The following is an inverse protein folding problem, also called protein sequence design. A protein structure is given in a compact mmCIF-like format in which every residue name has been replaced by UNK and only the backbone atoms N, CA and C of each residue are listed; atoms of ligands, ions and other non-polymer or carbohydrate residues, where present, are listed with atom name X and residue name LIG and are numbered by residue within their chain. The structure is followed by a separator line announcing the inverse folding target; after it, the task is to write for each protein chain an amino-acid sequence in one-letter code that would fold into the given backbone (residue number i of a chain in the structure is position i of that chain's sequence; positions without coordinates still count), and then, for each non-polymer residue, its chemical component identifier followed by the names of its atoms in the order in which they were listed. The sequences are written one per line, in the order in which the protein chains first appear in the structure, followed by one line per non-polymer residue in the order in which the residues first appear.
data_IF_834285158015
#
_entry.id   IF_834285158015
#
_cell.length_a   1.000
_cell.length_b   1.000
_cell.length_c   1.000
_cell.angle_alpha   90.00
_cell.angle_beta   90.00
_cell.angle_gamma   90.00
#
_symmetry.space_group_name_H-M   'P 1'
#
loop_
_entity.id
_entity.type
_entity.pdbx_description
1 polymer ?
#
# COMPACT_ATOMS: atom_id res chain seq x y z
N UNK A 1 10.47 19.70 -58.96
CA UNK A 1 10.93 18.37 -57.67
C UNK A 1 11.01 18.78 -56.35
N UNK A 2 10.28 18.89 -55.96
CA UNK A 2 10.59 19.67 -53.89
C UNK A 2 11.80 18.42 -53.36
N UNK A 3 12.94 18.61 -52.44
CA UNK A 3 13.56 18.40 -52.23
C UNK A 3 13.53 17.56 -50.65
N UNK A 4 13.34 16.07 -50.91
CA UNK A 4 13.13 14.83 -49.71
C UNK A 4 13.44 15.35 -48.22
N UNK A 5 14.17 16.06 -48.36
CA UNK A 5 15.08 16.48 -47.03
C UNK A 5 14.36 17.84 -46.41
N UNK A 6 13.67 18.58 -47.36
CA UNK A 6 12.48 19.96 -47.09
C UNK A 6 11.71 19.38 -46.08
N UNK A 7 10.85 18.25 -46.27
CA UNK A 7 10.05 17.39 -45.44
C UNK A 7 10.19 16.99 -44.34
N UNK A 8 11.31 16.27 -44.28
CA UNK A 8 11.73 16.31 -42.97
C UNK A 8 12.46 16.99 -42.37
N UNK A 9 12.95 18.19 -42.62
CA UNK A 9 13.15 19.64 -41.26
C UNK A 9 11.77 20.08 -40.76
N UNK A 10 10.83 20.21 -41.51
CA UNK A 10 9.44 20.62 -41.19
C UNK A 10 8.40 20.14 -40.30
N UNK A 11 8.74 18.39 -40.40
CA UNK A 11 8.35 17.07 -39.13
C UNK A 11 9.04 17.48 -38.17
N UNK A 12 10.14 18.32 -38.50
CA UNK A 12 11.14 18.54 -36.71
C UNK A 12 10.73 19.79 -36.43
N UNK A 13 9.69 20.75 -36.84
CA UNK A 13 9.78 21.92 -36.26
C UNK A 13 8.53 21.84 -35.24
N UNK A 14 9.10 21.02 -33.98
CA UNK A 14 8.43 21.50 -32.93
C UNK A 14 6.51 21.55 -32.54
N UNK A 15 6.19 20.33 -33.27
CA UNK A 15 4.56 19.73 -33.18
C UNK A 15 3.52 20.87 -33.88
N UNK A 16 3.67 20.90 -35.10
CA UNK A 16 2.80 21.12 -35.97
C UNK A 16 2.46 19.89 -36.75
N UNK A 17 1.26 19.50 -36.15
CA UNK A 17 0.71 18.40 -37.09
C UNK A 17 0.72 17.28 -35.96
N UNK A 18 0.90 17.31 -34.76
CA UNK A 18 0.64 15.73 -33.95
C UNK A 18 -0.60 15.90 -33.18
N UNK A 19 -1.15 14.92 -33.12
CA UNK A 19 -2.67 14.68 -32.53
C UNK A 19 -2.59 15.26 -31.39
N UNK A 20 -3.18 16.07 -30.35
CA UNK A 20 -3.16 16.54 -28.42
C UNK A 20 -3.01 15.03 -28.46
N UNK A 21 -3.84 13.99 -28.39
CA UNK A 21 -3.60 12.36 -27.75
C UNK A 21 -2.52 11.95 -27.93
N UNK A 22 -1.72 12.02 -28.79
CA UNK A 22 -0.47 11.26 -29.23
C UNK A 22 0.30 11.95 -28.23
N UNK A 23 0.52 13.11 -28.18
CA UNK A 23 1.52 14.18 -27.47
C UNK A 23 1.43 13.47 -26.13
N UNK A 24 0.10 13.61 -25.31
CA UNK A 24 -0.01 13.29 -24.23
C UNK A 24 0.22 11.65 -23.66
N UNK A 25 -0.16 10.62 -24.68
CA UNK A 25 0.27 8.43 -24.85
C UNK A 25 1.69 8.98 -25.10
N UNK A 26 2.36 9.81 -25.60
CA UNK A 26 4.44 9.44 -25.48
C UNK A 26 4.42 9.91 -24.31
N UNK A 27 4.22 11.39 -23.53
CA UNK A 27 4.67 11.57 -22.26
C UNK A 27 4.43 10.58 -21.34
N UNK A 28 3.12 9.92 -21.38
CA UNK A 28 2.84 9.06 -20.23
C UNK A 28 3.24 7.66 -20.30
N UNK A 29 3.84 7.22 -21.76
CA UNK A 29 4.76 5.97 -21.71
C UNK A 29 6.21 6.52 -21.30
N UNK A 30 6.90 7.90 -21.53
CA UNK A 30 7.99 8.11 -21.08
C UNK A 30 8.16 8.58 -20.02
N UNK A 31 6.95 8.93 -19.28
CA UNK A 31 7.12 9.29 -17.88
C UNK A 31 7.38 7.87 -16.90
N UNK A 32 6.21 7.28 -17.46
CA UNK A 32 6.02 5.67 -16.61
C UNK A 32 7.37 4.95 -16.93
N UNK A 33 8.24 4.92 -17.72
CA UNK A 33 9.58 4.57 -18.53
C UNK A 33 10.76 5.10 -17.64
N UNK A 34 10.25 6.04 -17.54
CA UNK A 34 11.62 6.64 -16.28
C UNK A 34 11.32 6.36 -14.82
N UNK A 35 10.15 6.03 -14.68
CA UNK A 35 9.61 5.69 -13.78
C UNK A 35 9.84 4.32 -13.14
N UNK A 36 9.67 3.68 -14.21
CA UNK A 36 9.93 2.33 -13.99
C UNK A 36 11.64 1.79 -13.60
N UNK A 37 12.33 2.58 -13.92
CA UNK A 37 13.95 2.81 -13.81
C UNK A 37 14.23 3.10 -12.55
N UNK A 38 13.23 3.90 -11.71
CA UNK A 38 13.61 4.17 -10.32
C UNK A 38 12.66 3.79 -9.50
N UNK A 39 11.96 2.59 -9.39
CA UNK A 39 11.50 2.44 -7.57
C UNK A 39 11.97 0.47 -8.03
N UNK A 40 12.73 0.58 -6.87
CA UNK A 40 13.07 -0.88 -6.60
C UNK A 40 11.53 -0.74 -5.19
N UNK A 41 10.81 -1.81 -5.65
CA UNK A 41 9.77 -1.54 -3.97
C UNK A 41 10.50 -1.00 -3.03
N UNK A 42 10.27 -0.34 -1.97
CA UNK A 42 10.32 -0.02 -0.98
C UNK A 42 9.21 -0.87 -0.25
N UNK A 43 10.37 -1.78 0.49
CA UNK A 43 9.70 -2.61 1.18
C UNK A 43 8.24 -2.79 1.70
N UNK A 44 7.30 -3.27 1.67
CA UNK A 44 5.77 -2.78 1.98
C UNK A 44 5.43 -3.75 2.92
N UNK A 45 6.34 -4.38 3.29
CA UNK A 45 5.88 -5.79 5.13
C UNK A 45 6.23 -5.13 5.72
N UNK A 46 5.54 -5.38 6.78
CA UNK A 46 6.08 -4.73 8.23
C UNK A 46 6.26 -6.02 9.23
N UNK A 47 7.36 -6.26 9.69
CA UNK A 47 7.53 -7.20 10.89
C UNK A 47 6.95 -6.82 12.25
N UNK A 48 6.66 -7.30 12.80
CA UNK A 48 5.89 -7.06 14.23
C UNK A 48 6.96 -7.46 15.44
N UNK A 49 7.26 -6.12 15.72
CA UNK A 49 8.17 -6.59 17.08
C UNK A 49 7.90 -5.50 18.15
N UNK A 50 7.90 -6.23 19.14
CA UNK A 50 7.27 -5.24 20.65
C UNK A 50 8.11 -4.32 20.88
N UNK A 51 8.17 -2.83 21.12
CA UNK A 51 9.44 -2.23 22.12
C UNK A 51 9.72 -2.49 23.04
N UNK A 52 10.69 -2.69 22.98
CA UNK A 52 11.40 -3.16 24.32
C UNK A 52 12.31 -2.18 24.97
N UNK A 53 12.67 -2.05 25.97
CA UNK A 53 13.76 -1.17 26.34
C UNK A 53 15.06 -2.05 25.97
N UNK A 54 16.38 -1.43 25.68
CA UNK A 54 17.40 -1.91 24.59
C UNK A 54 18.14 -2.77 25.70
N UNK A 55 17.76 -3.11 27.17
CA UNK A 55 18.70 -3.80 27.64
C UNK A 55 18.28 -5.20 27.77
N UNK A 56 17.03 -5.32 27.05
CA UNK A 56 16.64 -6.88 27.24
C UNK A 56 16.95 -7.32 26.30
N UNK A 57 17.53 -6.45 24.99
CA UNK A 57 17.60 -7.52 23.74
C UNK A 57 19.22 -8.45 23.71
N UNK A 58 20.58 -8.22 24.59
CA UNK A 58 21.24 -8.77 24.53
C UNK A 58 21.38 -9.72 25.38
N UNK A 59 20.30 -10.31 26.47
CA UNK A 59 19.80 -11.31 27.16
C UNK A 59 19.06 -12.49 26.06
N UNK A 60 18.02 -11.59 25.29
CA UNK A 60 17.16 -12.47 24.07
C UNK A 60 18.34 -12.99 23.29
N UNK A 61 19.39 -12.44 22.71
CA UNK A 61 20.25 -12.87 21.85
C UNK A 61 21.46 -14.33 22.17
N UNK A 62 21.69 -13.82 23.42
CA UNK A 62 22.20 -14.90 24.26
C UNK A 62 21.79 -16.02 24.42
N UNK A 63 20.48 -15.94 24.80
CA UNK A 63 19.45 -17.38 24.97
C UNK A 63 18.98 -18.28 23.99
N UNK A 64 18.98 -17.61 23.03
CA UNK A 64 18.43 -17.98 21.22
C UNK A 64 19.69 -18.88 20.53
N UNK A 65 20.79 -18.51 20.90
CA UNK A 65 21.79 -18.89 19.87
C UNK A 65 22.21 -20.69 20.56
N UNK A 66 21.36 -20.58 21.78
CA UNK A 66 21.22 -22.35 21.80
C UNK A 66 19.87 -23.05 21.52
N UNK A 67 19.19 -22.50 20.94
CA UNK A 67 17.95 -23.05 21.11
C UNK A 67 17.75 -24.32 19.87
N UNK A 68 17.62 -25.20 20.48
CA UNK A 68 17.35 -26.55 19.59
C UNK A 68 15.88 -26.53 19.17
N UNK A 69 15.91 -25.63 17.92
CA UNK A 69 15.02 -26.29 17.10
C UNK A 69 14.13 -27.66 16.79
N UNK A 70 14.99 -28.86 16.37
CA UNK A 70 14.38 -30.24 16.59
C UNK A 70 12.96 -30.17 18.14
N UNK A 71 13.69 -29.30 19.33
CA UNK A 71 13.30 -29.95 20.39
C UNK A 71 12.23 -28.70 20.99
N UNK A 72 12.21 -27.51 20.05
CA UNK A 72 11.22 -26.54 20.22
C UNK A 72 9.97 -27.07 19.09
N UNK A 73 10.42 -27.40 18.00
CA UNK A 73 9.24 -28.00 17.35
C UNK A 73 8.58 -29.11 17.30
N UNK A 74 8.98 -30.50 18.77
CA UNK A 74 8.50 -31.55 18.85
C UNK A 74 8.06 -30.89 20.35
N UNK A 75 7.66 -30.14 20.95
CA UNK A 75 6.94 -29.32 21.98
C UNK A 75 6.09 -28.32 21.29
N UNK A 76 6.20 -27.57 20.86
CA UNK A 76 5.38 -26.87 19.74
C UNK A 76 3.70 -27.67 18.90
N UNK A 77 4.26 -29.34 18.78
CA UNK A 77 3.74 -30.33 18.40
C UNK A 77 2.98 -30.87 19.43
N UNK A 78 3.23 -30.73 21.23
CA UNK A 78 2.14 -31.07 21.83
C UNK A 78 0.98 -30.77 22.19
N UNK A 79 0.20 -31.28 21.34
CA UNK A 79 -0.88 -30.95 21.61
C UNK A 79 -2.32 -30.81 22.33
N UNK A 80 -1.40 -32.67 23.14
CA UNK A 80 -1.79 -32.88 24.49
C UNK A 80 -1.54 -32.09 25.69
N UNK A 81 -0.77 -31.17 25.43
CA UNK A 81 -0.22 -30.52 26.35
C UNK A 81 0.29 -28.65 26.10
N UNK A 82 -1.40 -28.34 26.35
CA UNK A 82 -1.53 -27.28 26.04
C UNK A 82 -0.88 -25.61 26.56
N UNK A 83 0.29 -25.61 27.56
CA UNK A 83 0.91 -24.91 28.34
C UNK A 83 2.01 -25.27 27.77
N UNK A 84 2.80 -26.57 27.45
CA UNK A 84 4.43 -26.56 26.59
C UNK A 84 4.02 -26.01 25.35
N UNK A 85 2.69 -26.59 24.43
CA UNK A 85 2.72 -25.97 23.06
C UNK A 85 2.27 -24.12 23.28
N UNK A 86 2.18 -23.94 23.97
CA UNK A 86 2.14 -22.39 24.37
C UNK A 86 3.43 -21.51 24.51
N UNK A 87 4.11 -22.01 25.31
CA UNK A 87 5.71 -22.13 25.56
C UNK A 87 6.76 -21.77 23.88
N UNK A 88 6.21 -22.99 23.44
CA UNK A 88 7.16 -23.31 22.48
C UNK A 88 6.67 -22.36 21.08
N UNK A 89 5.58 -22.12 21.24
CA UNK A 89 4.89 -21.31 19.80
C UNK A 89 5.43 -19.74 20.22
N UNK A 90 5.44 -19.01 21.66
CA UNK A 90 6.18 -18.00 22.06
C UNK A 90 7.11 -17.88 22.12
N UNK A 91 8.14 -19.18 22.23
CA UNK A 91 9.64 -19.11 21.75
C UNK A 91 9.89 -18.73 20.60
N UNK A 92 9.35 -19.48 19.36
CA UNK A 92 9.39 -19.42 17.97
C UNK A 92 8.61 -17.81 17.65
N UNK A 93 8.22 -17.34 18.22
CA UNK A 93 7.65 -16.02 18.15
C UNK A 93 8.86 -15.33 18.78
N UNK A 94 9.29 -15.11 19.43
CA UNK A 94 10.37 -14.59 19.78
C UNK A 94 11.36 -14.51 18.84
N UNK A 95 12.26 -15.66 18.40
CA UNK A 95 12.89 -15.37 17.85
C UNK A 95 12.71 -14.80 16.43
N UNK A 96 11.68 -15.04 15.95
CA UNK A 96 11.30 -14.14 14.61
C UNK A 96 11.17 -12.81 15.03
N UNK A 97 10.82 -12.50 16.07
CA UNK A 97 10.74 -11.07 16.68
C UNK A 97 11.79 -10.08 16.18
N UNK A 98 13.44 -10.70 16.49
CA UNK A 98 14.63 -10.36 16.61
C UNK A 98 14.53 -9.46 14.96
N UNK A 99 15.67 -7.77 15.67
CA UNK A 99 15.61 -6.89 14.23
C UNK A 99 17.33 -7.60 13.72
N UNK A 100 17.99 -8.56 14.32
CA UNK A 100 19.60 -8.67 13.69
C UNK A 100 18.92 -10.05 12.70
N UNK A 101 18.39 -10.41 11.50
CA UNK A 101 18.60 -11.32 10.62
C UNK A 101 17.38 -12.88 11.37
N UNK A 102 16.41 -12.48 11.70
CA UNK A 102 15.60 -13.37 12.27
C UNK A 102 16.30 -14.90 11.80
N UNK A 103 16.15 -16.29 12.04
CA UNK A 103 16.06 -17.18 11.95
C UNK A 103 15.20 -18.13 11.18
N UNK A 104 14.21 -17.40 9.93
CA UNK A 104 13.03 -17.18 9.51
C UNK A 104 13.20 -18.84 8.56
N UNK A 105 14.23 -18.72 7.85
CA UNK A 105 14.57 -20.28 7.01
C UNK A 105 14.93 -21.49 7.46
N UNK A 106 15.35 -21.65 8.81
CA UNK A 106 15.59 -22.45 9.66
C UNK A 106 15.04 -22.95 10.48
N UNK A 107 13.42 -21.84 10.82
CA UNK A 107 11.84 -22.24 11.19
C UNK A 107 11.12 -22.77 10.23
N UNK A 108 10.92 -22.23 8.97
CA UNK A 108 10.69 -23.05 7.67
C UNK A 108 10.98 -24.46 8.16
N UNK A 109 12.44 -24.99 7.56
CA UNK A 109 13.00 -26.03 7.32
C UNK A 109 12.72 -27.05 8.71
N UNK A 110 12.36 -26.35 9.79
CA UNK A 110 11.88 -27.14 11.02
C UNK A 110 10.90 -28.04 10.58
N UNK A 111 9.72 -27.50 10.27
CA UNK A 111 8.47 -27.93 9.89
C UNK A 111 7.59 -27.56 10.86
N UNK A 112 7.71 -26.13 11.54
CA UNK A 112 7.08 -25.42 12.23
C UNK A 112 5.49 -25.01 11.71
N UNK A 113 6.19 -24.41 10.23
CA UNK A 113 4.53 -23.88 9.71
C UNK A 113 3.38 -24.80 10.14
N UNK A 114 3.21 -25.76 9.48
CA UNK A 114 1.96 -26.95 9.55
C UNK A 114 1.33 -26.84 11.20
N UNK A 115 2.42 -26.82 12.13
CA UNK A 115 2.20 -26.47 13.29
C UNK A 115 1.19 -25.38 14.02
N UNK A 116 2.45 -24.03 13.14
CA UNK A 116 1.44 -23.06 13.88
C UNK A 116 0.25 -22.69 12.80
N UNK A 117 -0.03 -23.33 11.94
CA UNK A 117 -1.25 -23.05 11.32
C UNK A 117 -2.27 -23.62 12.14
N UNK A 118 -2.19 -25.24 12.54
CA UNK A 118 -2.98 -25.74 13.03
C UNK A 118 -3.05 -25.27 14.69
N UNK A 119 -2.42 -24.42 15.08
CA UNK A 119 -2.90 -23.72 16.14
C UNK A 119 -4.06 -22.52 16.01
N UNK A 120 -3.85 -21.89 14.72
CA UNK A 120 -4.97 -20.76 14.39
C UNK A 120 -6.18 -21.33 14.29
N UNK A 121 -6.51 -22.57 14.29
CA UNK A 121 -8.07 -23.39 14.30
C UNK A 121 -8.53 -23.18 15.66
N UNK A 122 -7.62 -23.12 17.14
CA UNK A 122 -8.12 -23.21 18.26
C UNK A 122 -8.68 -22.31 18.55
N UNK A 123 -10.03 -22.53 18.59
CA UNK A 123 -11.35 -21.17 18.83
C UNK A 123 -10.97 -21.43 20.33
N UNK A 124 -11.15 -22.49 21.22
CA UNK A 124 -10.76 -22.74 22.49
C UNK A 124 -9.34 -22.09 23.29
N UNK A 125 -8.43 -21.66 22.87
CA UNK A 125 -7.48 -21.29 23.44
C UNK A 125 -6.60 -19.72 22.28
N UNK A 126 -7.13 -18.57 22.55
CA UNK A 126 -7.24 -17.56 21.94
C UNK A 126 -6.15 -16.81 21.97
N UNK A 127 -4.82 -17.32 22.90
CA UNK A 127 -3.06 -17.11 23.44
C UNK A 127 -2.47 -17.83 22.45
N UNK A 128 -2.83 -18.86 22.15
CA UNK A 128 -1.96 -19.71 21.20
C UNK A 128 -2.56 -19.33 19.63
N UNK A 129 -3.86 -18.65 19.35
CA UNK A 129 -3.70 -18.46 18.23
C UNK A 129 -3.01 -16.82 17.92
N UNK A 130 -2.72 -16.09 19.16
CA UNK A 130 -2.53 -15.07 18.73
C UNK A 130 -0.94 -15.17 18.58
N UNK A 131 -0.25 -16.21 19.51
CA UNK A 131 1.30 -15.85 19.03
C UNK A 131 1.54 -16.89 18.21
N UNK A 132 0.85 -17.91 17.28
CA UNK A 132 0.64 -18.50 16.31
C UNK A 132 0.74 -17.80 15.19
N UNK A 133 -0.63 -16.39 15.20
CA UNK A 133 -0.64 -15.41 14.22
C UNK A 133 0.78 -14.89 13.82
N UNK A 134 0.96 -14.17 15.32
CA UNK A 134 1.90 -13.29 15.45
C UNK A 134 3.71 -13.81 14.46
N UNK A 135 3.72 -15.39 15.05
CA UNK A 135 4.89 -16.20 14.62
C UNK A 135 4.86 -15.74 12.90
N UNK A 136 3.60 -16.10 12.67
CA UNK A 136 3.42 -16.36 10.90
C UNK A 136 3.19 -15.26 10.34
N UNK A 137 2.82 -14.12 10.89
CA UNK A 137 3.23 -12.61 10.48
C UNK A 137 4.42 -12.26 10.41
N UNK A 138 5.58 -12.71 10.50
CA UNK A 138 6.85 -12.36 11.53
C UNK A 138 7.80 -13.26 10.22
N UNK A 139 6.92 -14.47 9.63
CA UNK A 139 7.79 -15.14 8.75
C UNK A 139 7.17 -14.25 7.48
N UNK A 140 5.71 -14.21 7.33
CA UNK A 140 5.42 -13.37 6.26
C UNK A 140 6.00 -12.14 6.00
N UNK A 141 6.44 -11.58 6.72
CA UNK A 141 7.38 -9.98 6.51
C UNK A 141 8.50 -10.47 5.92
N UNK A 142 9.33 -11.33 5.77
CA UNK A 142 10.37 -11.72 5.07
C UNK A 142 10.56 -11.61 3.36
N UNK A 143 11.22 -12.28 2.81
CA UNK A 143 11.18 -12.73 1.34
C UNK A 143 10.03 -13.39 0.76
N UNK A 144 9.73 -12.82 -0.56
CA UNK A 144 8.30 -13.30 -1.12
C UNK A 144 8.35 -15.36 -1.15
N UNK A 145 9.77 -15.65 -0.93
CA UNK A 145 9.40 -17.13 -0.69
C UNK A 145 8.97 -17.73 0.55
N UNK A 146 9.58 -16.90 1.62
CA UNK A 146 9.09 -16.78 2.50
C UNK A 146 7.24 -16.53 3.08
N UNK A 147 7.55 -15.27 2.76
CA UNK A 147 5.36 -15.26 2.69
C UNK A 147 4.92 -16.68 1.71
N UNK A 148 5.27 -16.71 0.42
CA UNK A 148 4.56 -17.98 -0.08
C UNK A 148 4.41 -19.57 0.56
N UNK A 149 5.84 -20.11 1.59
CA UNK A 149 5.30 -20.58 2.09
C UNK A 149 4.48 -20.76 3.66
N UNK A 150 4.05 -19.48 3.88
CA UNK A 150 3.15 -19.39 4.83
C UNK A 150 1.57 -19.79 3.59
N UNK A 151 1.60 -19.02 2.46
CA UNK A 151 0.21 -19.30 1.90
C UNK A 151 0.21 -20.39 1.36
N UNK A 152 1.66 -21.35 0.94
CA UNK A 152 1.17 -23.06 0.99
C UNK A 152 0.79 -23.62 2.07
N UNK A 153 1.41 -23.31 3.52
CA UNK A 153 0.53 -24.30 4.44
C UNK A 153 -0.69 -24.13 4.86
N UNK A 154 -1.38 -22.74 3.79
CA UNK A 154 -2.99 -22.79 4.61
C UNK A 154 -3.57 -21.97 5.62
N UNK A 155 -2.03 -20.87 5.48
CA UNK A 155 -2.62 -19.84 6.68
C UNK A 155 -3.38 -18.88 6.17
N UNK A 156 -3.68 -18.68 4.83
CA UNK A 156 -4.84 -17.34 4.57
C UNK A 156 -6.13 -17.80 5.13
N UNK A 157 -6.82 -18.32 4.46
CA UNK A 157 -8.06 -18.93 4.95
C UNK A 157 -8.40 -19.04 6.43
N UNK A 158 -7.59 -19.66 7.22
CA UNK A 158 -7.59 -19.12 8.82
C UNK A 158 -7.81 -17.53 9.45
N UNK A 159 -6.30 -16.54 8.53
CA UNK A 159 -6.53 -15.76 8.96
C UNK A 159 -7.89 -14.74 8.48
N UNK A 160 -8.40 -15.23 7.57
CA UNK A 160 -9.55 -14.41 7.12
C UNK A 160 -10.75 -15.25 8.05
N UNK A 161 -10.99 -16.04 8.68
CA UNK A 161 -11.74 -16.79 9.89
C UNK A 161 -11.19 -15.92 10.92
N UNK A 162 -10.70 -15.56 11.56
CA UNK A 162 -9.87 -14.69 12.47
C UNK A 162 -10.01 -13.45 12.45
N UNK A 163 -10.26 -12.53 11.36
CA UNK A 163 -11.19 -11.09 11.73
C UNK A 163 -12.79 -11.47 11.74
N UNK A 164 -12.90 -12.70 11.98
CA UNK A 164 -14.21 -12.34 12.74
C UNK A 164 -14.22 -12.83 14.23
N UNK A 165 -12.59 -12.89 15.28
CA UNK A 165 -12.99 -13.48 16.27
C UNK A 165 -13.38 -12.74 17.21
N UNK A 166 -13.90 -12.19 17.99
CA UNK A 166 -14.38 -11.62 19.13
C UNK A 166 -12.81 -11.24 19.79
N UNK A 167 -12.13 -11.93 20.00
CA UNK A 167 -10.94 -11.44 20.90
C UNK A 167 -10.17 -10.85 19.93
N UNK A 168 -10.31 -9.01 20.03
CA UNK A 168 -9.51 -8.03 19.20
C UNK A 168 -7.81 -8.37 18.81
N UNK A 169 -7.17 -8.35 19.76
CA UNK A 169 -6.18 -8.76 19.07
C UNK A 169 -5.60 -9.67 18.61
N UNK A 170 -6.33 -10.76 18.76
CA UNK A 170 -6.36 -11.93 17.58
C UNK A 170 -6.88 -11.39 16.33
N UNK A 171 -7.73 -10.84 16.09
CA UNK A 171 -8.35 -9.74 14.60
C UNK A 171 -7.06 -8.89 14.09
N UNK A 172 -6.22 -8.18 15.26
CA UNK A 172 -5.28 -7.24 14.74
C UNK A 172 -4.47 -8.08 14.41
N UNK A 173 -4.00 -9.09 14.67
CA UNK A 173 -2.81 -9.73 14.60
C UNK A 173 -3.32 -10.61 12.89
N UNK A 174 -4.73 -11.10 12.70
CA UNK A 174 -4.93 -11.56 11.75
C UNK A 174 -4.81 -10.27 10.45
N UNK A 175 -5.26 -9.47 10.19
CA UNK A 175 -5.06 -7.94 9.86
C UNK A 175 -3.57 -7.61 9.42
N UNK A 176 -2.69 -7.76 10.19
CA UNK A 176 -1.22 -7.46 10.22
C UNK A 176 -0.87 -8.58 8.92
N UNK A 177 -1.13 -10.21 9.50
CA UNK A 177 -0.59 -10.89 8.61
C UNK A 177 -0.92 -10.83 7.24
N UNK A 178 -2.40 -10.53 6.87
CA UNK A 178 -2.78 -10.40 5.76
C UNK A 178 -2.61 -8.99 5.02
N UNK A 179 -2.38 -8.11 5.46
CA UNK A 179 -1.25 -7.20 5.30
C UNK A 179 0.10 -7.14 4.40
N UNK A 180 0.77 -8.13 5.24
CA UNK A 180 2.01 -8.96 4.58
C UNK A 180 2.29 -9.74 3.72
N UNK A 181 0.86 -10.38 3.70
CA UNK A 181 0.45 -11.80 2.56
C UNK A 181 0.02 -10.63 1.02
N UNK A 182 -1.12 -9.73 1.62
CA UNK A 182 -1.03 -8.83 0.34
C UNK A 182 0.20 -8.03 -0.32
N UNK A 183 0.92 -7.21 1.02
CA UNK A 183 2.12 -6.82 0.08
C UNK A 183 3.05 -7.18 -0.64
N UNK A 184 3.05 -8.85 -0.13
CA UNK A 184 4.21 -9.11 -1.15
C UNK A 184 4.15 -8.57 -2.53
N UNK A 185 3.00 -8.77 -3.37
CA UNK A 185 2.65 -8.61 -5.24
C UNK A 185 1.67 -8.95 -4.94
N UNK A 186 1.41 -8.48 -6.67
CA UNK A 186 -0.39 -8.58 -7.01
C UNK A 186 -0.68 -9.86 -7.33
N UNK A 187 0.25 -11.28 -7.27
CA UNK A 187 -0.56 -12.17 -6.88
C UNK A 187 -1.14 -12.65 -5.89
N UNK A 188 -0.40 -12.28 -4.66
CA UNK A 188 -0.95 -12.80 -3.41
C UNK A 188 -2.18 -11.86 -3.24
N UNK A 189 -1.71 -10.85 -3.77
CA UNK A 189 -2.68 -9.84 -3.46
C UNK A 189 -4.32 -9.57 -3.78
N UNK A 190 -4.34 -10.63 -5.48
CA UNK A 190 -5.37 -11.03 -5.99
C UNK A 190 -5.99 -12.33 -5.17
N UNK A 191 -4.91 -13.28 -5.13
CA UNK A 191 -5.67 -14.08 -4.26
C UNK A 191 -6.25 -13.98 -3.20
N UNK A 192 -5.79 -13.02 -2.30
CA UNK A 192 -6.43 -12.77 -1.09
C UNK A 192 -7.70 -11.83 -1.11
N UNK A 193 -7.69 -10.96 -1.99
CA UNK A 193 -9.18 -10.46 -2.60
C UNK A 193 -10.17 -11.91 -3.19
N UNK A 194 -9.72 -12.86 -3.91
CA UNK A 194 -10.02 -13.71 -4.45
C UNK A 194 -10.77 -14.27 -2.81
N UNK A 195 -10.56 -14.94 -1.95
CA UNK A 195 -11.34 -15.36 -0.48
C UNK A 195 -11.74 -14.51 0.19
N UNK A 196 -12.56 -13.31 -0.47
CA UNK A 196 -13.44 -12.36 0.18
C UNK A 196 -12.38 -11.52 1.79
N UNK A 197 -11.27 -10.91 1.32
CA UNK A 197 -10.64 -10.12 2.63
C UNK A 197 -11.28 -8.64 2.58
N UNK A 198 -11.93 -7.95 1.58
CA UNK A 198 -12.59 -6.82 1.25
C UNK A 198 -13.55 -6.33 2.45
N UNK A 199 -14.86 -7.24 2.42
CA UNK A 199 -16.06 -6.66 3.33
C UNK A 199 -15.36 -6.77 5.11
N UNK A 200 -14.86 -8.07 5.31
CA UNK A 200 -14.70 -7.73 6.94
C UNK A 200 -13.73 -6.24 6.54
N UNK A 201 -12.49 -6.51 6.05
CA UNK A 201 -11.67 -5.14 6.27
C UNK A 201 -12.38 -4.01 6.51
N UNK A 202 -13.52 -3.70 5.16
CA UNK A 202 -14.43 -2.39 5.42
C UNK A 202 -15.19 -2.24 6.44
N UNK A 203 -15.75 -3.19 6.97
CA UNK A 203 -16.18 -3.15 8.47
C UNK A 203 -15.60 -3.06 9.48
N UNK A 204 -14.57 -2.63 9.62
CA UNK A 204 -13.83 -1.83 10.55
C UNK A 204 -13.33 -0.58 10.31
N UNK A 205 -13.99 -0.13 9.33
CA UNK A 205 -14.06 1.50 9.61
C UNK A 205 -15.34 2.21 9.66
N UNK A 206 -15.23 2.48 11.23
CA UNK A 206 -15.93 2.77 12.08
C UNK A 206 -15.54 3.89 13.07
N UNK A 207 -16.20 4.80 13.79
CA UNK A 207 -15.66 5.75 14.63
C UNK A 207 -15.75 5.21 16.09
N UNK A 208 -15.88 3.74 16.63
CA UNK A 208 -15.12 3.27 17.53
C UNK A 208 -14.07 2.35 17.45
N UNK A 209 -13.61 2.33 16.59
CA UNK A 209 -12.35 1.71 16.28
C UNK A 209 -11.08 2.48 16.82
N UNK A 210 -10.26 1.80 17.43
CA UNK A 210 -9.41 2.02 17.84
C UNK A 210 -8.44 2.66 16.91
N UNK A 211 -7.80 3.90 16.80
CA UNK A 211 -7.05 4.33 15.89
C UNK A 211 -5.72 3.38 15.87
N UNK A 212 -4.94 3.10 16.40
CA UNK A 212 -3.84 2.17 16.37
C UNK A 212 -4.14 0.78 15.14
N UNK A 213 -5.15 0.24 15.70
CA UNK A 213 -5.80 -0.86 14.85
C UNK A 213 -6.62 -0.25 13.37
N UNK A 214 -7.00 1.43 13.44
CA UNK A 214 -7.44 1.64 12.28
C UNK A 214 -6.39 1.90 11.26
N UNK A 215 -5.17 2.34 11.55
CA UNK A 215 -4.11 2.83 11.03
C UNK A 215 -3.58 1.40 10.62
N UNK A 216 -3.50 0.45 11.10
CA UNK A 216 -3.63 -1.03 10.30
C UNK A 216 -4.39 -1.26 9.25
N UNK A 217 -5.47 -1.72 9.41
CA UNK A 217 -6.51 -1.10 8.71
C UNK A 217 -6.73 -0.73 7.43
N UNK A 218 -6.43 0.71 7.33
CA UNK A 218 -5.63 1.41 6.10
C UNK A 218 -4.54 1.22 5.29
N UNK A 219 -3.39 0.53 6.53
CA UNK A 219 -2.11 0.10 5.71
C UNK A 219 -2.88 -0.99 4.81
N UNK A 220 -3.43 -2.06 5.42
CA UNK A 220 -3.92 -2.75 4.32
C UNK A 220 -4.66 -2.78 3.07
N UNK A 221 -5.74 -1.69 3.73
CA UNK A 221 -6.40 -1.03 2.37
C UNK A 221 -5.23 -0.27 0.82
N UNK A 222 -4.52 0.31 1.35
CA UNK A 222 -2.85 0.79 0.89
C UNK A 222 -2.74 -0.30 -0.37
N UNK A 223 -2.05 -1.87 0.81
CA UNK A 223 -1.42 -2.29 0.09
C UNK A 223 -2.60 -3.42 -1.02
N UNK A 224 -3.99 -3.31 -0.66
CA UNK A 224 -4.61 -3.85 -1.98
C UNK A 224 -4.89 -2.63 -3.40
N UNK A 225 -4.72 -1.52 -2.76
CA UNK A 225 -4.46 -0.48 -3.74
C UNK A 225 -3.37 -0.40 -4.91
N UNK A 226 -1.99 -1.16 -4.09
CA UNK A 226 -1.07 -0.84 -5.01
C UNK A 226 -0.88 -1.59 -6.18
N UNK A 227 0.19 -1.73 -6.94
CA UNK A 227 0.53 -2.08 -8.32
C UNK A 227 -0.04 -1.94 -9.36
N UNK A 228 0.81 -1.52 -10.44
CA UNK A 228 -0.31 -1.57 -11.62
C UNK A 228 0.03 -2.52 -12.40
N UNK A 229 0.48 -3.39 -12.24
CA UNK A 229 1.14 -4.57 -13.28
C UNK A 229 1.05 -5.83 -12.36
N UNK A 230 -0.49 -6.79 -12.37
CA UNK A 230 -1.48 -6.35 -13.15
C UNK A 230 -1.77 -5.11 -11.74
N UNK A 231 -3.22 -4.54 -12.50
CA UNK A 231 -3.94 -3.60 -11.31
C UNK A 231 -4.78 -4.55 -10.51
N UNK A 232 -4.71 -3.78 -9.40
CA UNK A 232 -6.31 -4.38 -8.47
C UNK A 232 -7.79 -4.44 -9.29
N UNK A 233 -8.34 -5.70 -9.22
CA UNK A 233 -9.60 -5.49 -9.87
C UNK A 233 -10.47 -4.44 -9.74
N UNK A 234 -11.48 -3.81 -10.96
CA UNK A 234 -12.33 -2.85 -10.76
C UNK A 234 -13.50 -2.96 -9.36
N UNK A 235 -14.01 -4.05 -9.65
CA UNK A 235 -14.75 -4.37 -8.43
C UNK A 235 -14.46 -4.20 -6.92
N UNK A 236 -13.16 -4.64 -6.82
CA UNK A 236 -12.09 -3.88 -5.53
C UNK A 236 -12.13 -3.14 -5.12
N UNK A 237 -12.12 -1.62 -6.24
CA UNK A 237 -11.97 -0.18 -6.81
C UNK A 237 -13.27 0.31 -6.34
N UNK A 238 -14.23 -0.22 -6.70
CA UNK A 238 -15.23 0.13 -6.36
C UNK A 238 -16.09 -0.09 -5.05
N UNK A 239 -15.66 -1.06 -4.14
CA UNK A 239 -15.84 -1.69 -3.22
C UNK A 239 -14.63 -0.36 -1.65
N UNK A 240 -13.48 -0.40 -2.50
CA UNK A 240 -13.16 0.22 -1.50
C UNK A 240 -12.88 2.18 -1.56
N UNK A 241 -13.27 2.42 -2.53
CA UNK A 241 -13.63 3.99 -2.85
C UNK A 241 -14.47 4.75 -1.86
N UNK A 242 -15.72 4.07 -1.58
CA UNK A 242 -16.55 4.79 -0.55
C UNK A 242 -15.78 4.77 1.17
N UNK A 243 -14.85 3.85 1.37
CA UNK A 243 -14.20 3.80 2.30
C UNK A 243 -13.03 4.92 2.47
N UNK A 244 -12.09 5.10 1.16
CA UNK A 244 -11.22 5.74 1.13
C UNK A 244 -11.68 7.09 1.00
N UNK A 245 -12.94 7.85 0.50
CA UNK A 245 -13.46 9.07 0.90
C UNK A 245 -14.15 9.13 1.63
N UNK A 246 -14.66 8.59 3.07
CA UNK A 246 -14.60 8.43 4.46
C UNK A 246 -12.82 8.92 5.15
N UNK A 247 -12.25 7.99 4.72
CA UNK A 247 -11.11 8.33 5.47
C UNK A 247 -10.21 9.16 5.29
N UNK A 248 -10.36 9.64 3.95
CA UNK A 248 -9.92 11.27 3.59
C UNK A 248 -10.08 12.42 4.80
N UNK A 249 -11.15 12.00 5.48
CA UNK A 249 -11.52 12.85 6.65
C UNK A 249 -10.70 13.26 7.48
N UNK A 250 -10.37 11.83 8.19
CA UNK A 250 -10.01 11.65 9.45
C UNK A 250 -8.41 12.71 9.85
N UNK A 251 -8.79 12.89 11.00
CA UNK A 251 -7.36 14.11 11.58
C UNK A 251 -6.15 13.41 12.24
N UNK A 252 -6.24 11.75 12.31
CA UNK A 252 -5.04 11.03 12.42
C UNK A 252 -4.00 11.21 11.26
N UNK A 253 -2.93 11.83 11.25
CA UNK A 253 -1.94 12.32 10.20
C UNK A 253 -0.90 10.90 9.42
N UNK A 254 -1.26 9.67 10.23
CA UNK A 254 -0.74 8.86 9.36
C UNK A 254 -2.04 7.93 8.36
N UNK A 255 -3.42 7.93 9.40
CA UNK A 255 -4.47 7.27 8.50
C UNK A 255 -4.44 8.19 6.98
N UNK A 256 -4.46 9.90 6.89
CA UNK A 256 -4.83 10.47 6.11
C UNK A 256 -3.45 10.65 4.87
N UNK A 257 -2.63 10.25 5.71
CA UNK A 257 -1.15 9.81 4.29
C UNK A 257 -1.45 8.58 4.04
N UNK A 258 -1.89 7.61 4.23
CA UNK A 258 -2.13 6.04 3.60
C UNK A 258 -3.14 6.12 2.97
N UNK A 259 -4.11 7.08 3.41
CA UNK A 259 -4.93 7.08 2.47
C UNK A 259 -4.91 7.70 0.84
N UNK A 260 -4.56 8.82 1.38
CA UNK A 260 -3.83 9.61 -0.27
C UNK A 260 -2.90 8.86 -0.69
N UNK A 261 -2.37 7.87 -0.18
CA UNK A 261 -1.54 6.93 -1.23
C UNK A 261 -1.88 6.09 -1.76
N UNK A 262 -3.41 5.64 -1.22
CA UNK A 262 -4.28 4.72 -1.79
C UNK A 262 -4.49 5.52 -3.17
N UNK A 263 -5.29 6.62 -2.85
CA UNK A 263 -5.90 7.07 -3.56
C UNK A 263 -5.25 7.65 -5.29
N UNK A 264 -3.58 7.84 -4.51
CA UNK A 264 -2.13 8.01 -5.47
C UNK A 264 -2.39 6.30 -6.55
N UNK A 265 -2.23 5.41 -5.61
CA UNK A 265 -2.01 4.12 -6.88
C UNK A 265 -3.09 4.00 -7.58
N UNK A 266 -4.97 4.26 -7.55
CA UNK A 266 -5.34 4.15 -7.72
C UNK A 266 -5.28 5.22 -8.79
N UNK A 267 -5.07 6.24 -9.13
CA UNK A 267 -5.22 7.24 -10.57
C UNK A 267 -3.74 6.58 -11.02
N UNK A 268 -2.81 6.17 -10.84
CA UNK A 268 -1.65 5.59 -11.29
C UNK A 268 -2.48 4.39 -12.55
N UNK A 269 -3.04 4.22 -13.05
CA UNK A 269 -4.14 3.21 -13.47
C UNK A 269 -3.97 3.85 -15.34
N UNK A 270 -5.06 3.70 -15.58
CA UNK A 270 -6.07 4.50 -16.85
C UNK A 270 -6.50 5.37 -16.48
N UNK A 271 -7.55 5.79 -17.65
CA UNK A 271 -8.45 7.18 -17.84
C UNK A 271 -9.66 6.07 -16.61
N UNK A 272 -10.13 4.84 -17.13
CA UNK A 272 -11.11 4.18 -16.63
C UNK A 272 -11.40 4.66 -14.97
N UNK A 273 -9.58 3.88 -14.30
CA UNK A 273 -9.60 4.16 -12.88
C UNK A 273 -9.69 5.66 -12.27
N UNK A 274 -9.12 6.45 -13.23
CA UNK A 274 -9.00 7.95 -12.91
C UNK A 274 -10.68 8.20 -12.75
N UNK A 275 -11.19 7.88 -13.73
CA UNK A 275 -12.81 8.19 -13.41
C UNK A 275 -13.48 7.77 -11.95
N UNK A 276 -13.18 6.26 -11.97
CA UNK A 276 -13.89 5.91 -10.59
C UNK A 276 -13.52 6.62 -9.36
N UNK A 277 -12.18 7.36 -9.11
CA UNK A 277 -11.86 8.06 -8.04
C UNK A 277 -12.41 9.47 -7.99
N UNK A 278 -12.47 9.75 -9.86
CA UNK A 278 -13.19 10.99 -9.58
C UNK A 278 -15.07 10.92 -9.19
N UNK A 279 -15.67 10.30 -9.44
CA UNK A 279 -17.00 9.40 -9.46
C UNK A 279 -17.20 9.42 -7.86
N UNK A 280 -16.62 8.92 -7.50
CA UNK A 280 -16.70 8.72 -5.96
C UNK A 280 -16.60 10.16 -5.37
N UNK A 281 -16.46 11.39 -5.68
CA UNK A 281 -16.37 12.77 -4.98
C UNK A 281 -15.16 12.28 -3.70
N UNK A 282 -14.30 12.36 -3.79
CA UNK A 282 -13.30 12.33 -3.05
C UNK A 282 -11.55 13.54 -3.76
N UNK A 283 -12.09 13.98 -5.13
CA UNK A 283 -11.56 15.23 -5.54
C UNK A 283 -11.39 16.62 -4.72
N UNK A 284 -12.57 16.93 -4.20
CA UNK A 284 -12.77 18.08 -3.66
C UNK A 284 -12.32 17.99 -2.29
N UNK A 285 -11.72 17.10 -1.82
CA UNK A 285 -11.12 17.45 -0.54
C UNK A 285 -9.77 16.50 -0.54
N UNK A 286 -9.35 16.02 -1.82
CA UNK A 286 -8.06 15.81 -2.40
C UNK A 286 -7.54 17.24 -2.45
N UNK A 287 -8.12 18.44 -3.08
CA UNK A 287 -7.62 19.60 -3.46
C UNK A 287 -6.69 20.11 -2.45
N UNK A 288 -7.43 20.25 -1.20
CA UNK A 288 -6.85 21.40 -0.29
C UNK A 288 -5.91 20.85 0.44
N UNK A 289 -5.52 19.39 0.30
CA UNK A 289 -4.44 18.90 0.75
C UNK A 289 -3.03 19.09 0.04
N UNK A 290 -3.16 19.73 -0.86
CA UNK A 290 -1.96 20.30 -1.78
C UNK A 290 -1.65 21.32 -0.72
N UNK A 291 -2.13 22.43 0.31
CA UNK A 291 -1.69 22.76 1.05
C UNK A 291 -1.67 22.85 2.37
N UNK A 292 -1.41 21.28 2.74
CA UNK A 292 -1.50 20.77 3.92
C UNK A 292 0.08 20.62 4.82
N UNK A 293 -0.48 21.05 6.47
CA UNK A 293 0.83 21.74 6.84
C UNK A 293 1.75 20.23 7.10
N UNK A 294 1.31 18.99 6.53
CA UNK A 294 2.34 17.84 6.64
C UNK A 294 2.89 17.78 5.21
N UNK A 295 4.19 17.46 5.34
CA UNK A 295 4.81 17.74 3.98
C UNK A 295 4.41 16.33 3.07
N UNK A 296 4.35 14.86 3.91
CA UNK A 296 4.07 13.94 3.55
C UNK A 296 2.66 13.74 3.15
N UNK A 297 1.40 14.57 3.60
CA UNK A 297 0.51 14.48 2.87
C UNK A 297 0.31 15.05 1.72
N UNK A 298 0.77 16.00 1.42
CA UNK A 298 0.89 17.38 0.49
C UNK A 298 1.47 16.26 -0.80
N UNK A 299 2.50 15.71 -0.18
CA UNK A 299 3.67 14.85 -1.62
C UNK A 299 2.63 13.60 -2.33
N UNK A 300 1.63 13.10 -1.28
CA UNK A 300 0.82 11.55 -1.83
C UNK A 300 -0.76 12.63 -2.61
N UNK A 301 -0.84 13.81 -1.88
CA UNK A 301 -1.72 14.54 -2.41
C UNK A 301 -1.63 14.70 -4.16
N UNK A 302 -0.66 15.92 -4.01
CA UNK A 302 0.24 16.61 -5.33
C UNK A 302 0.39 14.84 -6.39
N UNK A 303 0.78 13.76 -5.92
CA UNK A 303 0.81 12.65 -6.66
C UNK A 303 -0.57 12.18 -7.76
N UNK A 304 -1.21 12.16 -6.02
CA UNK A 304 -2.59 12.01 -6.41
C UNK A 304 -3.03 12.88 -7.45
N UNK A 305 -3.51 13.99 -7.47
CA UNK A 305 -3.86 14.83 -8.49
C UNK A 305 -3.33 15.22 -9.36
N UNK A 306 -1.76 15.17 -9.75
CA UNK A 306 -1.26 14.83 -10.87
C UNK A 306 -1.35 13.60 -11.43
N UNK A 307 -2.11 12.76 -11.17
CA UNK A 307 -1.90 11.53 -12.18
C UNK A 307 -3.36 11.80 -12.75
N UNK A 308 -4.29 12.18 -11.90
CA UNK A 308 -5.49 12.57 -12.89
C UNK A 308 -5.52 13.40 -13.59
N UNK A 309 -5.05 14.07 -13.79
CA UNK A 309 -4.21 15.39 -14.85
C UNK A 309 -3.94 14.61 -16.04
N UNK A 310 -3.24 13.55 -16.17
CA UNK A 310 -3.20 12.67 -16.91
C UNK A 310 -3.69 12.22 -17.84
N UNK A 311 -5.06 11.79 -17.34
CA UNK A 311 -6.17 11.66 -18.16
C UNK A 311 -6.86 12.38 -19.31
N UNK A 312 -8.36 12.43 -19.34
CA UNK A 312 -9.10 13.29 -20.84
C UNK A 312 -8.73 14.49 -20.09
N UNK A 313 -9.18 15.54 -21.49
CA UNK A 313 -9.82 17.23 -20.79
C UNK A 313 -10.70 17.74 -19.84
N UNK A 314 -11.41 16.49 -19.64
CA UNK A 314 -12.84 16.50 -18.72
C UNK A 314 -12.24 16.02 -17.69
N UNK A 315 -11.88 15.10 -17.63
CA UNK A 315 -11.37 14.32 -16.30
C UNK A 315 -10.09 15.65 -15.59
N UNK A 316 -9.08 16.32 -16.28
CA UNK A 316 -8.39 17.43 -16.29
C UNK A 316 -9.42 18.18 -15.30
N UNK A 317 -10.58 18.66 -16.15
CA UNK A 317 -11.41 19.85 -15.47
C UNK A 317 -11.80 19.44 -14.56
N UNK A 318 -12.21 18.24 -14.31
CA UNK A 318 -12.55 18.41 -12.63
C UNK A 318 -11.90 19.52 -11.85
N UNK A 319 -10.61 18.90 -11.87
CA UNK A 319 -9.48 19.21 -10.82
C UNK A 319 -9.63 20.98 -10.84
N UNK A 320 -9.47 21.67 -12.07
CA UNK A 320 -9.32 22.59 -12.13
C UNK A 320 -10.42 23.73 -11.80
N UNK A 321 -11.40 22.83 -11.46
CA UNK A 321 -13.25 23.51 -11.02
C UNK A 321 -13.25 23.48 -9.64
N UNK A 322 -12.44 23.10 -8.78
CA UNK A 322 -12.07 22.99 -7.60
C UNK A 322 -10.84 23.79 -7.13
N UNK A 323 -10.52 24.47 -8.08
CA UNK A 323 -9.41 25.66 -7.49
C UNK A 323 -7.85 25.12 -7.59
N UNK A 324 -8.22 24.20 -8.30
CA UNK A 324 -6.12 23.33 -8.23
C UNK A 324 -5.54 24.92 -7.51
N UNK A 325 -5.42 25.68 -8.82
CA UNK A 325 -4.08 26.37 -9.54
C UNK A 325 -3.97 27.04 -8.53
N UNK A 326 -4.63 27.35 -6.81
CA UNK A 326 -4.28 28.65 -6.63
C UNK A 326 -3.60 27.98 -5.26
N UNK A 327 -3.54 26.67 -5.20
CA UNK A 327 -2.07 25.81 -4.33
C UNK A 327 -0.74 26.23 -4.93
N UNK A 328 -0.62 26.21 -6.07
CA UNK A 328 0.27 25.79 -7.22
C UNK A 328 1.64 26.72 -6.75
N UNK A 329 1.50 28.20 -6.45
CA UNK A 329 2.26 29.67 -6.24
C UNK A 329 3.11 28.95 -4.80
N UNK A 330 2.42 28.31 -3.85
CA UNK A 330 3.31 28.03 -2.45
C UNK A 330 4.26 26.70 -3.06
N UNK A 331 3.44 26.08 -3.99
CA UNK A 331 4.18 24.47 -4.12
C UNK A 331 5.55 24.37 -5.19
N UNK A 332 5.38 25.76 -5.81
CA UNK A 332 6.31 25.43 -6.98
C UNK A 332 7.78 26.14 -6.29
N UNK A 333 7.49 27.22 -5.80
CA UNK A 333 8.27 27.79 -4.46
C UNK A 333 8.62 26.82 -3.13
N UNK A 334 8.55 25.53 -2.79
CA UNK A 334 8.53 25.17 -1.75
C UNK A 334 10.49 24.24 -1.68
N UNK A 335 10.27 24.24 -0.15
CA UNK A 335 12.09 24.30 0.01
C UNK A 335 12.55 22.77 -0.47
N UNK A 336 11.36 21.82 -0.68
CA UNK A 336 11.61 20.62 -0.93
C UNK A 336 11.69 20.47 -2.65
N UNK A 337 12.61 19.98 -3.47
CA UNK A 337 12.84 20.15 -4.90
C UNK A 337 11.77 19.15 -5.79
N UNK A 338 11.37 18.07 -4.80
CA UNK A 338 10.90 16.71 -5.30
C UNK A 338 9.28 17.29 -5.18
N UNK A 339 8.72 18.49 -4.56
CA UNK A 339 7.75 18.67 -4.68
C UNK A 339 7.61 19.71 -5.65
N UNK A 340 8.47 20.95 -5.75
CA UNK A 340 7.99 21.64 -7.08
C UNK A 340 8.64 21.34 -8.13
N UNK A 341 9.25 20.00 -8.38
CA UNK A 341 9.72 19.55 -9.48
C UNK A 341 7.89 17.78 -9.66
N UNK A 342 7.57 18.29 -9.22
CA UNK A 342 6.02 16.98 -9.29
C UNK A 342 4.78 18.19 -9.13
N UNK A 343 4.95 19.31 -8.64
CA UNK A 343 4.12 20.65 -9.42
C UNK A 343 4.67 21.06 -11.04
N UNK A 344 5.64 21.12 -10.96
CA UNK A 344 6.20 21.47 -12.62
C UNK A 344 5.24 20.63 -13.64
N UNK A 345 5.49 19.11 -13.06
CA UNK A 345 4.86 17.79 -13.50
C UNK A 345 3.09 18.18 -13.65
N UNK A 346 2.90 18.80 -13.16
CA UNK A 346 1.13 18.72 -13.29
C UNK A 346 0.68 19.81 -14.28
N UNK A 347 1.54 20.68 -13.86
CA UNK A 347 1.13 21.91 -14.78
C UNK A 347 1.49 21.44 -16.33
N UNK A 348 3.00 20.81 -16.20
CA UNK A 348 2.77 20.40 -18.06
C UNK A 348 1.59 19.27 -18.44
N UNK A 349 1.00 18.73 -17.35
CA UNK A 349 -0.45 17.86 -17.77
C UNK A 349 -1.06 19.12 -18.18
N UNK A 350 -1.36 19.77 -17.26
CA UNK A 350 -2.46 20.71 -17.54
C UNK A 350 -2.42 21.86 -19.39
N UNK A 351 -1.06 22.07 -19.16
CA UNK A 351 -0.74 23.03 -20.12
C UNK A 351 -1.08 21.57 -21.89
N UNK A 352 -0.68 20.26 -21.56
CA UNK A 352 -0.82 19.89 -22.55
C UNK A 352 -2.56 19.41 -23.14
N UNK A 353 -3.74 20.44 -21.90
CA UNK A 353 -4.61 20.68 -21.99
C UNK A 353 -5.34 21.56 -23.75
N UNK A 354 -6.21 21.56 -23.53
CA UNK A 354 -7.16 22.42 -24.64
C UNK A 354 -6.59 23.92 -24.03
N UNK A 355 -7.49 24.85 -24.97
CA UNK A 355 -6.83 26.34 -24.72
C UNK A 355 -7.45 26.33 -23.74
N UNK A 356 -8.38 26.64 -22.74
CA UNK A 356 -9.45 27.12 -22.03
C UNK A 356 -8.54 26.57 -20.18
N UNK A 357 -7.61 25.50 -20.52
CA UNK A 357 -6.91 24.70 -19.55
C UNK A 357 -5.45 25.55 -19.53
N UNK A 358 -4.96 25.97 -20.75
CA UNK A 358 -3.87 26.65 -20.91
C UNK A 358 -3.92 28.17 -20.00
N UNK A 359 -5.42 28.80 -20.72
CA UNK A 359 -5.77 29.68 -20.11
C UNK A 359 -5.71 30.10 -18.62
N UNK A 360 -6.50 29.46 -18.04
CA UNK A 360 -6.60 29.28 -16.66
C UNK A 360 -4.84 28.85 -16.27
N UNK A 361 -3.86 28.47 -16.80
CA UNK A 361 -2.77 28.22 -15.73
C UNK A 361 -1.99 29.58 -15.96
N UNK A 362 -2.56 30.55 -17.14
CA UNK A 362 -1.88 32.04 -17.40
C UNK A 362 -2.26 32.75 -16.36
N UNK A 363 -3.63 32.81 -16.49
CA UNK A 363 -4.75 33.50 -15.58
C UNK A 363 -4.22 33.13 -13.85
N UNK A 364 -3.93 32.35 -13.16
CA UNK A 364 -3.48 31.82 -12.21
C UNK A 364 -1.88 32.63 -11.86
N UNK A 365 -0.86 32.56 -12.63
CA UNK A 365 -0.05 33.19 -12.55
C UNK A 365 0.46 34.34 -12.65
N UNK A 366 -0.99 35.11 -12.59
CA UNK A 366 -1.07 36.98 -12.02
C UNK A 366 -1.53 37.37 -11.14
#
# INVERSE_FOLDING_TARGET
MADPGYKSRLQNFKNRGKDQDEMRRRRNEVTVELRKNKREETLQKRRNVPVVDSTDEDDIEKSLSNTNLEQLVAQAAADDNPPLQLMAIQSARKLLSSDRNPPIDALIDSKILPILVKCLERQDNPALQFEAAWALTNIASGTSAQTNKVVQAGAVPLFLMLLHSPRQNVCEQAVWALGNVIGDGPVLRDYVIQLGVVEPLLSFIKPEIPIPFLRNVTWVIVNLCRNKDPPPPMATIEELLPALNALIHHTDVNILVDTVWALSYLTDGGNDQIQMVIDSGVVPKLIPLLSHKEVKVQTAALRAVGNIVTGTDEQTQVVLNFDALSHFPALLTHPKEKICKEAVWFLSNITAGNQSQVQAVIDAGK
#
